data_IF_718560794770
#
_entry.id   IF_718560794770
#
_cell.length_a   1.000
_cell.length_b   1.000
_cell.length_c   1.000
_cell.angle_alpha   90.00
_cell.angle_beta   90.00
_cell.angle_gamma   90.00
#
_symmetry.space_group_name_H-M   'P 1'
#
loop_
_entity.id
_entity.type
_entity.pdbx_description
1 polymer ?
#
# COMPACT_ATOMS: atom_id res chain seq x y z
N UNK A 1 50.93 -54.15 -46.69
CA UNK A 1 51.55 -53.81 -45.39
C UNK A 1 51.03 -52.53 -45.35
N UNK A 2 50.06 -52.29 -44.18
CA UNK A 2 49.90 -50.88 -43.83
C UNK A 2 49.73 -49.85 -44.08
N UNK A 3 48.19 -48.82 -44.33
CA UNK A 3 47.02 -49.06 -43.81
C UNK A 3 46.66 -47.63 -43.66
N UNK A 4 45.41 -47.38 -43.50
CA UNK A 4 44.74 -46.10 -42.92
C UNK A 4 44.87 -44.79 -43.75
N UNK A 5 43.95 -43.64 -43.93
CA UNK A 5 42.63 -43.23 -42.61
C UNK A 5 41.59 -42.74 -43.88
N UNK A 6 39.98 -43.75 -43.28
CA UNK A 6 38.67 -43.37 -43.16
C UNK A 6 38.84 -41.86 -42.24
N UNK A 7 38.25 -40.58 -43.37
CA UNK A 7 37.56 -39.88 -42.12
C UNK A 7 36.18 -39.27 -42.02
N UNK A 8 35.36 -40.01 -41.15
CA UNK A 8 34.31 -39.79 -41.11
C UNK A 8 33.97 -38.88 -40.50
N UNK A 9 33.11 -37.86 -41.09
CA UNK A 9 32.98 -37.08 -39.94
C UNK A 9 31.48 -37.43 -39.70
N UNK A 10 31.48 -37.32 -37.70
CA UNK A 10 30.11 -37.52 -37.40
C UNK A 10 29.76 -36.11 -36.78
N UNK A 11 28.54 -35.66 -37.45
CA UNK A 11 28.16 -34.51 -36.89
C UNK A 11 27.39 -35.05 -35.69
N UNK A 12 27.64 -34.55 -34.71
CA UNK A 12 26.80 -34.48 -33.57
C UNK A 12 26.11 -33.63 -33.39
N UNK A 13 24.65 -33.46 -33.55
CA UNK A 13 23.78 -32.80 -33.54
C UNK A 13 23.40 -32.97 -32.14
N UNK A 14 23.85 -31.93 -30.96
CA UNK A 14 23.25 -31.72 -29.79
C UNK A 14 22.26 -30.87 -29.97
N UNK A 15 21.05 -30.90 -30.29
CA UNK A 15 20.08 -30.63 -29.78
C UNK A 15 19.80 -30.69 -27.65
N UNK A 16 20.55 -29.35 -27.94
CA UNK A 16 20.03 -28.67 -26.40
C UNK A 16 18.05 -28.43 -26.49
N UNK A 17 17.43 -29.29 -26.04
CA UNK A 17 16.00 -29.57 -25.17
C UNK A 17 16.24 -28.28 -24.05
N UNK A 18 16.18 -27.13 -24.58
CA UNK A 18 15.88 -26.14 -23.68
C UNK A 18 14.37 -26.07 -22.95
N UNK A 19 14.13 -27.07 -22.45
CA UNK A 19 13.19 -27.23 -21.61
C UNK A 19 12.60 -25.30 -21.31
N UNK A 20 11.86 -25.02 -22.10
CA UNK A 20 11.32 -23.89 -21.43
C UNK A 20 10.85 -24.27 -20.21
N UNK A 21 10.79 -23.96 -18.90
CA UNK A 21 10.63 -24.13 -17.90
C UNK A 21 9.37 -22.90 -17.89
N UNK A 22 7.59 -23.58 -17.97
CA UNK A 22 6.73 -22.44 -17.86
C UNK A 22 7.25 -21.58 -16.43
N UNK A 23 6.78 -20.75 -17.22
CA UNK A 23 6.86 -19.59 -15.81
C UNK A 23 5.81 -19.50 -14.98
N UNK A 24 5.95 -19.64 -13.84
CA UNK A 24 4.75 -19.43 -12.85
C UNK A 24 4.17 -18.24 -12.83
N UNK A 25 2.80 -18.55 -12.76
CA UNK A 25 2.37 -17.08 -12.73
C UNK A 25 1.26 -16.85 -11.75
N UNK A 26 1.01 -16.01 -10.51
CA UNK A 26 -0.23 -16.02 -9.86
C UNK A 26 -0.82 -14.67 -9.54
N UNK A 27 -2.05 -15.46 -9.29
CA UNK A 27 -3.03 -13.96 -9.25
C UNK A 27 -2.55 -12.96 -7.79
N UNK A 28 -2.52 -12.07 -8.21
CA UNK A 28 -2.18 -11.09 -6.87
C UNK A 28 -4.37 -10.60 -6.28
N UNK A 29 -5.01 -10.60 -6.84
CA UNK A 29 -6.66 -10.19 -6.34
C UNK A 29 -6.93 -11.06 -7.14
N UNK A 30 -8.31 -10.96 -6.26
CA UNK A 30 -9.58 -12.26 -6.18
C UNK A 30 -10.31 -11.25 -6.22
N UNK A 31 -11.35 -10.83 -7.16
CA UNK A 31 -12.67 -10.22 -7.00
C UNK A 31 -13.89 -11.18 -5.50
N UNK A 32 -14.24 -10.30 -4.70
CA UNK A 32 -14.60 -10.92 -3.03
C UNK A 32 -14.10 -11.72 -2.27
N UNK A 33 -13.14 -11.84 -2.77
CA UNK A 33 -11.78 -12.48 -1.20
C UNK A 33 -12.15 -11.60 0.10
N UNK A 34 -12.11 -12.56 0.65
CA UNK A 34 -12.18 -12.13 2.27
C UNK A 34 -11.67 -12.63 3.28
N UNK A 35 -11.36 -11.92 4.40
CA UNK A 35 -10.43 -12.87 5.44
C UNK A 35 -11.20 -13.69 5.96
N UNK A 36 -10.86 -15.24 6.55
CA UNK A 36 -11.93 -15.70 7.70
C UNK A 36 -12.50 -15.15 8.70
N UNK A 37 -13.76 -15.13 8.93
CA UNK A 37 -14.40 -14.69 10.24
C UNK A 37 -14.20 -15.36 11.31
N UNK A 38 -13.58 -14.23 12.35
CA UNK A 38 -12.59 -14.20 13.45
C UNK A 38 -11.47 -13.75 13.38
N UNK A 39 -11.19 -13.32 12.21
CA UNK A 39 -9.28 -12.75 11.70
C UNK A 39 -9.53 -11.84 12.36
N UNK A 40 -8.21 -11.45 13.68
CA UNK A 40 -8.07 -9.56 14.22
C UNK A 40 -6.78 -9.16 13.60
N UNK A 41 -6.69 -8.69 12.49
CA UNK A 41 -5.98 -7.30 11.60
C UNK A 41 -5.59 -6.37 13.14
N UNK A 42 -4.59 -5.94 13.02
CA UNK A 42 -3.52 -5.65 14.27
C UNK A 42 -2.94 -4.54 12.91
N UNK A 43 -3.09 -3.44 12.81
CA UNK A 43 -2.77 -2.24 12.55
C UNK A 43 -1.63 -1.39 12.97
N UNK A 44 -0.13 -1.02 12.95
CA UNK A 44 0.63 -0.70 13.47
C UNK A 44 1.01 0.79 12.75
N UNK A 45 0.87 1.73 12.20
CA UNK A 45 1.88 2.77 11.46
C UNK A 45 2.42 3.82 12.49
N UNK A 46 3.61 3.95 11.83
CA UNK A 46 4.24 4.74 11.90
C UNK A 46 4.55 5.77 10.78
N UNK A 47 4.44 6.97 10.94
CA UNK A 47 5.14 7.81 9.55
C UNK A 47 6.08 8.89 10.28
N UNK A 48 7.07 8.92 9.70
CA UNK A 48 8.32 9.84 10.06
C UNK A 48 8.87 10.74 9.01
N UNK A 49 8.29 11.79 9.42
CA UNK A 49 8.78 12.96 7.99
C UNK A 49 9.98 13.58 8.56
N UNK A 50 10.95 13.71 8.10
CA UNK A 50 11.84 14.45 8.97
C UNK A 50 12.23 15.35 7.56
N UNK A 51 13.12 16.98 7.87
CA UNK A 51 13.61 17.95 7.37
C UNK A 51 12.71 18.18 5.87
N UNK A 52 11.51 18.31 6.26
CA UNK A 52 10.44 18.58 4.94
C UNK A 52 10.56 20.54 4.91
N UNK A 53 10.44 20.34 3.78
CA UNK A 53 11.03 21.51 2.82
C UNK A 53 9.74 21.96 2.12
N UNK A 54 9.40 23.40 2.46
CA UNK A 54 8.38 24.22 2.19
C UNK A 54 8.65 25.20 1.21
N UNK A 55 8.15 25.66 0.39
CA UNK A 55 8.33 26.93 -0.34
C UNK A 55 7.38 27.49 -0.44
N UNK A 56 7.22 29.18 0.44
CA UNK A 56 5.99 29.90 0.40
C UNK A 56 6.82 30.80 -1.10
N UNK A 57 5.73 31.43 -2.23
CA UNK A 57 6.49 32.34 -2.60
C UNK A 57 8.11 31.50 -3.18
N UNK A 58 9.06 32.67 -3.00
CA UNK A 58 10.65 32.38 -2.99
C UNK A 58 11.66 32.38 -1.98
N UNK A 59 11.00 31.92 -1.29
CA UNK A 59 11.84 31.47 -0.11
C UNK A 59 11.35 29.96 0.47
N UNK A 60 12.60 29.35 0.38
CA UNK A 60 12.70 27.93 0.84
C UNK A 60 12.64 28.13 2.24
N UNK A 61 11.57 27.52 2.90
CA UNK A 61 12.09 27.12 4.55
C UNK A 61 12.44 25.67 4.80
N UNK A 62 13.15 25.18 5.40
CA UNK A 62 13.72 23.73 6.09
C UNK A 62 13.56 23.37 7.65
N UNK A 63 12.81 22.59 8.02
CA UNK A 63 12.94 22.00 9.50
C UNK A 63 11.38 21.60 10.41
N UNK A 64 10.57 21.05 9.20
CA UNK A 64 9.50 20.36 9.54
C UNK A 64 9.90 18.99 9.77
N UNK A 65 8.87 18.22 10.91
CA UNK A 65 8.80 17.02 10.88
C UNK A 65 7.53 16.52 11.74
N UNK A 66 7.30 15.30 11.37
CA UNK A 66 5.55 14.91 11.58
C UNK A 66 6.12 13.65 12.23
N UNK A 67 5.50 12.98 12.74
CA UNK A 67 5.87 11.91 13.36
C UNK A 67 4.25 11.30 14.18
N UNK A 68 3.46 10.52 13.29
CA UNK A 68 1.99 9.62 13.14
C UNK A 68 2.15 8.57 13.55
N UNK A 69 1.64 8.17 15.06
CA UNK A 69 1.54 6.92 15.40
C UNK A 69 0.32 6.57 15.70
N UNK A 70 -0.59 5.28 14.73
CA UNK A 70 -1.42 5.13 15.31
C UNK A 70 -1.96 3.31 15.36
N UNK A 71 -2.19 2.84 16.27
CA UNK A 71 -2.55 1.60 15.88
C UNK A 71 -4.33 1.65 16.27
N UNK A 72 -4.79 0.36 15.21
CA UNK A 72 -6.21 -0.27 15.38
C UNK A 72 -6.04 -1.27 15.12
N UNK A 73 -7.50 -1.93 15.65
CA UNK A 73 -7.47 -3.30 15.58
C UNK A 73 -8.92 -3.60 15.17
N UNK A 74 -8.99 -4.28 13.68
CA UNK A 74 -10.30 -4.97 13.28
C UNK A 74 -10.53 -6.49 13.36
N UNK A 75 -11.96 -6.72 13.35
CA UNK A 75 -12.11 -7.94 14.08
C UNK A 75 -12.90 -8.58 12.39
N UNK A 76 -12.54 -9.79 11.72
CA UNK A 76 -14.11 -9.87 10.75
C UNK A 76 -15.15 -10.72 11.15
N UNK A 77 -15.82 -9.87 11.03
CA UNK A 77 -17.50 -10.48 11.45
C UNK A 77 -18.17 -10.87 11.07
N UNK A 78 -18.07 -11.19 9.09
CA UNK A 78 -18.66 -11.76 8.10
C UNK A 78 -18.02 -10.99 6.86
N UNK A 79 -18.08 -11.85 5.65
CA UNK A 79 -17.50 -11.58 4.23
C UNK A 79 -17.64 -9.91 3.75
N UNK A 80 -18.73 -9.01 4.22
CA UNK A 80 -18.94 -7.99 4.01
C UNK A 80 -19.21 -7.47 5.18
N UNK A 81 -18.90 -7.38 6.43
CA UNK A 81 -18.80 -6.85 7.96
C UNK A 81 -17.36 -6.90 8.95
N UNK A 82 -17.13 -5.59 9.24
CA UNK A 82 -15.93 -5.84 10.11
C UNK A 82 -16.37 -4.84 11.34
N UNK A 83 -15.89 -4.96 12.06
CA UNK A 83 -15.63 -4.36 13.89
C UNK A 83 -13.93 -4.01 13.63
N UNK A 84 -14.19 -2.38 14.01
CA UNK A 84 -12.88 -1.57 14.36
C UNK A 84 -12.35 -0.81 15.31
N UNK A 85 -11.22 -0.64 15.80
CA UNK A 85 -11.53 0.24 17.02
C UNK A 85 -9.85 0.79 16.64
N UNK A 86 -9.97 2.12 16.94
CA UNK A 86 -8.73 2.91 16.46
C UNK A 86 -8.45 2.70 18.38
N UNK A 87 -7.06 1.94 18.70
CA UNK A 87 -6.69 1.91 20.13
C UNK A 87 -5.66 3.25 20.77
N UNK A 88 -4.87 3.85 19.65
CA UNK A 88 -3.91 4.61 19.57
C UNK A 88 -3.90 5.54 18.21
N UNK A 89 -3.93 6.54 18.53
CA UNK A 89 -3.62 7.37 17.57
C UNK A 89 -2.88 9.52 17.64
N UNK A 90 -2.09 8.86 17.13
CA UNK A 90 -1.24 10.27 17.76
C UNK A 90 -0.39 10.92 16.87
N UNK A 91 -0.19 12.61 16.87
CA UNK A 91 0.59 12.98 16.06
C UNK A 91 1.23 14.23 16.56
N UNK A 92 2.55 13.76 16.29
CA UNK A 92 3.22 15.35 16.96
C UNK A 92 3.99 16.30 15.88
N UNK A 93 3.69 17.21 15.53
CA UNK A 93 4.43 18.28 14.81
C UNK A 93 5.37 19.32 15.17
N UNK A 94 6.58 19.43 14.87
CA UNK A 94 6.92 20.45 14.84
C UNK A 94 7.94 20.96 13.79
N UNK A 95 7.77 22.28 14.08
CA UNK A 95 7.58 23.09 12.56
C UNK A 95 9.33 24.17 13.14
N UNK A 96 9.68 24.93 11.91
CA UNK A 96 10.60 25.33 12.06
C UNK A 96 10.28 26.58 10.87
N UNK A 97 10.00 28.06 10.83
CA UNK A 97 9.75 29.24 10.26
C UNK A 97 10.40 29.97 10.55
N UNK A 98 10.72 30.93 9.41
CA UNK A 98 12.24 31.65 9.51
C UNK A 98 13.21 31.80 10.61
N UNK A 99 13.73 30.35 10.56
CA UNK A 99 15.05 30.15 11.78
C UNK A 99 14.50 30.11 13.19
N UNK A 100 12.89 30.22 13.55
CA UNK A 100 12.16 30.16 14.65
C UNK A 100 11.37 28.44 14.26
N UNK A 101 11.88 28.05 15.81
CA UNK A 101 11.05 26.43 16.40
C UNK A 101 9.83 27.04 16.88
N UNK A 102 8.77 26.48 16.23
CA UNK A 102 7.32 27.07 16.69
C UNK A 102 7.27 25.49 18.01
N UNK A 103 6.31 25.71 19.15
CA UNK A 103 5.49 24.51 20.18
C UNK A 103 5.64 23.66 19.40
N UNK A 104 5.79 22.51 19.93
CA UNK A 104 5.16 21.15 19.58
C UNK A 104 3.87 21.15 19.91
N UNK A 105 3.27 20.61 18.67
CA UNK A 105 1.65 20.35 18.51
C UNK A 105 1.67 18.97 18.86
N UNK A 106 1.21 18.69 19.93
CA UNK A 106 0.51 17.39 20.22
C UNK A 106 -1.21 17.06 19.70
N UNK A 107 -1.58 16.21 18.60
CA UNK A 107 -3.00 15.95 19.08
C UNK A 107 -3.13 14.64 18.21
N UNK A 108 -4.12 14.06 19.61
CA UNK A 108 -5.16 12.97 19.04
C UNK A 108 -5.79 12.71 18.03
N UNK A 109 -6.28 11.66 17.38
CA UNK A 109 -7.15 11.28 16.74
C UNK A 109 -8.54 11.89 17.19
N UNK A 110 -9.35 11.90 16.60
CA UNK A 110 -10.83 11.90 16.45
C UNK A 110 -11.64 10.61 16.73
N UNK A 111 -11.12 9.59 16.46
CA UNK A 111 -12.08 8.44 16.50
C UNK A 111 -11.26 7.63 18.02
N UNK A 112 -10.09 7.91 18.74
CA UNK A 112 -9.97 7.31 19.46
C UNK A 112 -11.00 6.70 20.10
N UNK A 113 -10.79 5.34 20.40
CA UNK A 113 -11.40 4.41 21.60
C UNK A 113 -13.19 4.26 20.87
N UNK A 114 -13.34 4.59 19.64
CA UNK A 114 -14.58 4.65 18.98
C UNK A 114 -14.35 3.42 18.32
N UNK A 115 -15.26 2.22 18.96
CA UNK A 115 -15.72 0.96 18.43
C UNK A 115 -16.45 1.70 17.10
N UNK A 116 -16.29 1.25 15.61
CA UNK A 116 -17.37 1.19 14.77
C UNK A 116 -17.81 -0.36 13.83
N UNK A 117 -18.61 -0.12 12.86
CA UNK A 117 -18.89 -1.58 12.36
C UNK A 117 -19.05 -1.25 11.36
N UNK A 118 -17.76 -1.54 10.20
CA UNK A 118 -18.02 -1.12 9.11
C UNK A 118 -18.85 -2.64 8.10
N UNK A 119 -19.62 -2.04 6.88
CA UNK A 119 -20.47 -3.01 6.58
C UNK A 119 -19.87 -2.79 5.02
N UNK A 120 -19.54 -3.38 4.08
CA UNK A 120 -19.78 -3.43 2.21
C UNK A 120 -20.70 -3.38 1.83
N UNK A 121 -21.16 -2.71 0.94
CA UNK A 121 -22.17 -2.42 0.25
C UNK A 121 -21.96 -1.86 -1.41
N UNK A 122 -22.44 -2.82 -2.04
CA UNK A 122 -21.86 -2.31 -3.60
C UNK A 122 -20.25 -2.07 -3.35
N UNK A 123 -19.11 -2.73 -3.34
CA UNK A 123 -18.03 -2.80 -3.07
C UNK A 123 -17.48 -1.98 -2.26
N UNK A 124 -18.12 -1.15 -1.78
CA UNK A 124 -17.78 0.18 -0.31
C UNK A 124 -18.19 0.19 1.12
N UNK A 125 -17.39 0.68 1.82
CA UNK A 125 -17.30 0.47 3.27
C UNK A 125 -18.36 1.51 3.58
N UNK A 126 -19.15 1.41 4.59
CA UNK A 126 -19.95 2.35 5.21
C UNK A 126 -19.39 1.78 6.81
N UNK A 127 -19.07 2.96 7.46
CA UNK A 127 -18.85 3.22 8.70
C UNK A 127 -19.81 3.62 9.13
N UNK A 128 -19.98 2.99 10.65
CA UNK A 128 -20.91 3.65 12.01
C UNK A 128 -20.51 3.25 13.55
N UNK A 129 -20.73 4.38 14.58
CA UNK A 129 -20.54 3.90 15.37
C UNK A 129 -21.15 2.27 15.61
N UNK A 130 -20.37 1.40 16.66
CA UNK A 130 -20.87 0.16 16.84
C UNK A 130 -22.09 0.42 17.76
N UNK A 131 -21.90 1.51 18.99
CA UNK A 131 -22.92 1.78 19.60
C UNK A 131 -23.75 2.81 18.59
N UNK A 132 -24.74 2.38 18.86
CA UNK A 132 -26.51 3.18 17.78
C UNK A 132 -26.64 4.49 18.73
N UNK A 133 -26.67 4.25 19.98
CA UNK A 133 -26.77 5.16 20.64
C UNK A 133 -25.85 6.41 21.08
N UNK A 134 -24.30 6.14 20.37
CA UNK A 134 -23.35 7.46 20.34
C UNK A 134 -23.37 8.50 19.23
N UNK A 135 -23.84 9.60 19.64
CA UNK A 135 -23.48 11.05 18.85
C UNK A 135 -22.45 11.63 18.80
N UNK A 136 -21.84 11.56 17.32
CA UNK A 136 -20.70 11.64 16.76
C UNK A 136 -20.14 13.12 16.85
N UNK A 137 -19.58 13.57 17.25
CA UNK A 137 -19.07 15.55 16.97
C UNK A 137 -18.79 16.01 15.42
N UNK A 138 -19.11 17.00 15.15
CA UNK A 138 -19.17 17.06 13.76
C UNK A 138 -17.87 16.84 12.62
N UNK A 139 -16.67 16.77 13.57
CA UNK A 139 -15.08 16.32 13.65
C UNK A 139 -14.95 15.00 13.56
N UNK A 140 -15.34 14.19 14.23
CA UNK A 140 -15.35 12.73 14.05
C UNK A 140 -16.37 12.14 12.81
N UNK A 141 -17.66 12.75 12.68
CA UNK A 141 -18.25 12.26 11.14
C UNK A 141 -17.84 12.68 10.17
N UNK A 142 -16.91 13.69 9.97
CA UNK A 142 -15.44 13.86 8.88
C UNK A 142 -14.53 12.87 8.82
N UNK A 143 -14.16 13.11 10.16
CA UNK A 143 -12.77 12.03 9.92
C UNK A 143 -13.40 10.33 9.94
N UNK A 144 -14.64 9.88 10.04
CA UNK A 144 -15.45 8.88 9.91
C UNK A 144 -15.32 8.54 8.21
N UNK A 145 -16.07 9.36 7.20
CA UNK A 145 -16.04 9.49 6.40
C UNK A 145 -14.93 9.82 5.86
N UNK A 146 -13.36 9.98 6.14
CA UNK A 146 -12.10 9.77 5.69
C UNK A 146 -11.74 8.69 5.99
N UNK A 147 -12.18 7.36 6.96
CA UNK A 147 -11.81 6.50 7.22
C UNK A 147 -11.69 5.20 5.90
N UNK A 148 -10.37 5.87 5.19
CA UNK A 148 -9.94 4.70 4.09
C UNK A 148 -9.07 3.32 5.19
N UNK A 149 -9.79 2.44 4.73
CA UNK A 149 -8.54 1.39 4.99
C UNK A 149 -7.79 0.52 4.04
N UNK A 150 -6.48 1.12 3.79
CA UNK A 150 -5.82 0.62 3.41
C UNK A 150 -5.23 -0.31 3.01
N UNK A 151 -5.32 -1.26 4.39
CA UNK A 151 -5.11 -2.73 4.19
C UNK A 151 -6.99 -3.43 3.48
N UNK A 152 -7.70 -3.36 3.40
CA UNK A 152 -9.09 -3.99 2.82
C UNK A 152 -9.48 -3.02 1.14
N UNK A 153 -8.37 -2.40 1.31
CA UNK A 153 -8.60 -1.77 0.02
C UNK A 153 -7.53 -2.75 -1.54
N UNK A 154 -8.20 -3.62 -1.52
CA UNK A 154 -7.65 -4.27 -2.80
C UNK A 154 -7.72 -4.17 -4.04
N UNK A 155 -8.23 -2.70 -4.35
CA UNK A 155 -8.39 -1.65 -5.12
C UNK A 155 -7.16 -1.33 -6.39
N UNK A 156 -6.03 -1.60 -5.27
CA UNK A 156 -4.63 -1.45 -6.37
C UNK A 156 -4.09 -2.73 -7.09
N UNK A 157 -4.42 -3.91 -7.24
CA UNK A 157 -4.24 -5.31 -7.74
C UNK A 157 -5.14 -5.74 -8.62
N UNK A 158 -4.81 -6.38 -9.70
CA UNK A 158 -5.63 -6.63 -10.88
C UNK A 158 -5.98 -8.09 -10.35
N UNK A 159 -7.12 -9.06 -11.04
CA UNK A 159 -6.56 -10.72 -11.09
C UNK A 159 -6.14 -11.15 -12.48
N UNK A 160 -5.39 -10.33 -13.04
CA UNK A 160 -4.23 -10.81 -14.07
C UNK A 160 -3.21 -11.10 -13.23
N UNK A 161 -3.23 -12.55 -13.59
CA UNK A 161 -1.51 -13.39 -13.17
C UNK A 161 -0.31 -12.51 -13.56
N UNK A 162 0.48 -12.72 -12.73
CA UNK A 162 1.93 -12.28 -12.45
C UNK A 162 2.40 -12.84 -12.70
N UNK A 163 3.87 -12.84 -13.14
CA UNK A 163 5.34 -13.36 -12.97
C UNK A 163 6.15 -12.99 -12.16
N UNK A 164 7.07 -13.54 -11.22
CA UNK A 164 8.16 -12.73 -10.62
C UNK A 164 9.18 -12.62 -11.49
N UNK A 165 9.73 -11.36 -11.27
CA UNK A 165 10.29 -10.45 -12.08
C UNK A 165 9.46 -9.92 -12.82
N UNK A 166 8.56 -10.04 -13.00
CA UNK A 166 7.34 -8.79 -13.74
C UNK A 166 7.18 -7.36 -13.30
N UNK A 167 7.19 -6.34 -14.02
CA UNK A 167 6.91 -5.08 -13.60
C UNK A 167 6.21 -4.37 -14.56
N UNK A 168 5.10 -3.92 -13.90
CA UNK A 168 3.97 -3.03 -14.58
C UNK A 168 3.69 -1.90 -14.22
N UNK A 169 2.95 -1.05 -15.06
CA UNK A 169 2.70 0.13 -14.63
C UNK A 169 0.81 -0.15 -13.72
N UNK A 170 0.94 0.89 -12.37
CA UNK A 170 -0.02 0.50 -11.61
C UNK A 170 -1.01 1.62 -11.63
N UNK A 171 -0.78 2.26 -12.75
CA UNK A 171 -1.59 3.49 -13.05
C UNK A 171 -1.78 4.40 -11.35
N UNK A 172 -2.53 5.71 -11.22
CA UNK A 172 -2.49 6.52 -9.87
C UNK A 172 -3.10 5.92 -9.13
N UNK A 173 -3.85 4.91 -9.45
CA UNK A 173 -4.99 4.27 -8.26
C UNK A 173 -4.51 4.23 -6.69
N UNK A 174 -3.45 3.47 -6.25
CA UNK A 174 -2.38 3.61 -5.04
C UNK A 174 -2.33 5.04 -4.62
N UNK A 175 -1.79 6.26 -5.83
CA UNK A 175 -1.32 7.50 -5.62
C UNK A 175 -2.45 8.38 -5.12
N UNK A 176 -3.47 8.26 -5.63
CA UNK A 176 -4.97 8.96 -5.22
C UNK A 176 -5.16 8.52 -3.83
N UNK A 177 -5.23 6.83 -3.56
CA UNK A 177 -5.59 6.89 -1.77
C UNK A 177 -4.41 7.83 -1.09
N UNK A 178 -2.97 7.26 -1.69
CA UNK A 178 -2.09 8.10 -0.58
C UNK A 178 -2.09 9.28 -0.46
N UNK A 179 -2.53 10.01 -1.67
CA UNK A 179 -2.20 11.92 -1.06
C UNK A 179 -4.01 12.34 -1.08
N UNK A 180 -4.70 11.46 -1.45
CA UNK A 180 -6.10 12.14 -1.12
C UNK A 180 -6.59 12.59 -2.16
N UNK A 181 -5.87 13.32 -3.36
CA UNK A 181 -5.66 13.63 -4.66
C UNK A 181 -6.76 12.89 -6.05
N UNK A 182 -7.54 12.88 -6.61
CA UNK A 182 -7.90 12.56 -7.47
C UNK A 182 -7.51 13.14 -8.70
N UNK A 183 -7.00 14.18 -8.71
CA UNK A 183 -6.82 15.30 -10.11
C UNK A 183 -5.54 15.90 -9.96
N UNK A 184 -4.76 15.88 -11.17
CA UNK A 184 -3.58 16.32 -11.22
C UNK A 184 -2.12 15.76 -10.77
N UNK A 185 -2.73 14.83 -10.68
CA UNK A 185 -1.59 13.69 -10.66
C UNK A 185 -0.99 13.48 -11.67
N UNK A 186 0.44 13.64 -12.08
CA UNK A 186 1.25 13.11 -13.13
C UNK A 186 2.73 12.39 -13.17
N UNK A 187 3.04 11.26 -13.67
CA UNK A 187 4.42 10.67 -13.67
C UNK A 187 4.12 9.37 -13.58
N UNK A 188 5.03 8.73 -13.08
CA UNK A 188 5.10 7.03 -12.98
C UNK A 188 4.70 6.45 -11.86
N UNK A 189 4.13 5.25 -11.72
CA UNK A 189 3.91 4.24 -10.56
C UNK A 189 4.14 2.81 -11.29
N UNK A 190 5.34 2.25 -10.73
CA UNK A 190 5.91 0.80 -11.34
C UNK A 190 5.20 -0.23 -10.22
N UNK A 191 4.73 -1.58 -10.49
CA UNK A 191 5.33 -2.28 -9.04
C UNK A 191 5.76 -3.45 -10.18
N UNK A 192 7.06 -4.14 -8.93
CA UNK A 192 7.55 -5.38 -9.35
C UNK A 192 7.42 -6.19 -8.75
N UNK A 193 7.10 -7.31 -9.16
CA UNK A 193 6.55 -8.76 -8.43
C UNK A 193 8.26 -9.56 -8.20
N UNK A 194 8.85 -8.91 -7.35
CA UNK A 194 10.40 -9.06 -6.89
C UNK A 194 10.39 -10.89 -6.60
N UNK A 195 9.27 -11.55 -5.46
CA UNK A 195 9.51 -12.98 -5.21
C UNK A 195 8.58 -13.22 -4.33
N UNK A 196 8.50 -14.82 -4.47
CA UNK A 196 7.59 -15.41 -3.33
C UNK A 196 8.30 -15.79 -2.13
N UNK A 197 7.96 -15.76 -1.23
CA UNK A 197 8.39 -15.93 0.61
C UNK A 197 7.31 -16.63 1.05
N UNK A 198 8.25 -17.72 2.06
CA UNK A 198 6.74 -18.29 3.12
C UNK A 198 7.12 -17.25 4.48
N UNK A 199 6.33 -16.39 4.52
CA UNK A 199 6.22 -15.50 5.72
C UNK A 199 5.15 -15.98 6.56
N UNK A 200 5.84 -16.31 8.29
CA UNK A 200 4.92 -17.22 8.67
C UNK A 200 4.03 -18.35 8.65
N UNK A 201 4.49 -18.75 7.67
CA UNK A 201 4.01 -20.29 7.11
C UNK A 201 3.10 -20.09 6.20
N UNK A 202 3.29 -18.84 5.68
CA UNK A 202 2.33 -18.48 4.24
C UNK A 202 3.46 -17.93 3.37
N UNK A 203 2.54 -18.69 2.08
CA UNK A 203 3.13 -18.24 0.58
C UNK A 203 2.87 -16.55 0.34
N UNK A 204 3.54 -15.94 0.15
CA UNK A 204 3.35 -14.13 -0.02
C UNK A 204 4.04 -14.13 -1.28
N UNK A 205 3.55 -12.73 -1.64
CA UNK A 205 4.51 -12.35 -3.13
C UNK A 205 5.20 -10.82 -2.09
N UNK A 206 6.27 -10.98 -2.42
CA UNK A 206 6.97 -9.32 -2.11
C UNK A 206 6.79 -8.70 -3.42
N UNK A 207 6.20 -7.31 -3.20
CA UNK A 207 5.91 -6.79 -3.80
C UNK A 207 6.74 -5.07 -3.77
N UNK A 208 7.27 -4.47 -4.57
CA UNK A 208 8.46 -3.39 -5.02
C UNK A 208 7.61 -2.27 -5.48
N UNK A 209 7.22 -0.95 -5.22
CA UNK A 209 6.34 -0.29 -5.76
C UNK A 209 7.30 0.81 -5.92
N UNK A 210 7.72 1.37 -7.22
CA UNK A 210 8.59 2.75 -7.27
C UNK A 210 7.64 3.85 -7.61
N UNK A 211 7.55 5.10 -7.69
CA UNK A 211 6.90 6.13 -8.05
C UNK A 211 7.58 7.53 -8.20
N UNK A 212 7.48 8.06 -9.12
CA UNK A 212 8.13 9.63 -9.41
C UNK A 212 6.73 10.30 -10.29
N UNK A 213 6.18 11.21 -9.00
CA UNK A 213 5.04 11.73 -9.70
C UNK A 213 5.15 13.18 -8.85
N UNK A 214 4.37 14.01 -9.90
CA UNK A 214 4.22 15.76 -9.56
C UNK A 214 2.30 15.75 -9.55
N UNK A 215 2.39 16.17 -8.38
CA UNK A 215 0.73 16.43 -7.55
C UNK A 215 0.07 17.82 -7.84
N UNK A 216 -0.43 18.36 -9.22
CA UNK A 216 -1.29 19.36 -9.02
C UNK A 216 -1.93 19.99 -7.42
N UNK A 217 -1.70 20.78 -6.73
CA UNK A 217 -2.66 21.31 -5.89
C UNK A 217 -3.73 22.15 -6.06
N UNK A 218 -5.06 22.15 -5.44
CA UNK A 218 -5.25 23.55 -5.88
C UNK A 218 -4.37 24.92 -5.47
N UNK A 219 -5.11 25.99 -5.98
CA UNK A 219 -4.38 26.99 -5.57
C UNK A 219 -3.05 27.52 -6.77
N UNK A 220 -2.39 26.40 -7.18
CA UNK A 220 -1.50 26.54 -8.21
C UNK A 220 -0.25 26.05 -8.12
N UNK A 221 -0.36 25.36 -6.84
CA UNK A 221 1.22 24.67 -5.96
C UNK A 221 1.25 23.08 -6.88
N UNK A 222 2.76 23.32 -6.81
CA UNK A 222 3.01 21.48 -7.19
C UNK A 222 3.85 20.90 -6.17
N UNK A 223 3.42 19.65 -6.39
CA UNK A 223 4.11 18.81 -5.04
C UNK A 223 5.12 17.21 -5.98
N UNK A 224 6.18 17.53 -6.11
CA UNK A 224 7.01 16.79 -6.08
C UNK A 224 7.34 15.19 -5.34
N UNK A 225 6.43 14.36 -5.88
CA UNK A 225 6.74 12.86 -4.78
C UNK A 225 8.02 11.55 -5.43
N UNK A 226 8.65 11.34 -4.62
CA UNK A 226 9.23 10.05 -5.51
C UNK A 226 9.94 9.05 -3.94
N UNK A 227 9.31 8.39 -4.19
CA UNK A 227 9.29 7.12 -3.51
C UNK A 227 9.44 5.33 -3.73
N UNK A 228 9.46 4.76 -2.67
CA UNK A 228 9.43 3.47 -3.26
C UNK A 228 9.23 2.67 -1.79
N UNK A 229 8.53 1.86 -1.95
CA UNK A 229 7.34 0.73 -1.13
C UNK A 229 7.47 -0.86 -1.21
N UNK A 230 7.83 -1.48 -0.06
CA UNK A 230 7.70 -2.75 -0.04
C UNK A 230 6.47 -3.28 0.50
N UNK A 231 5.78 -4.50 -0.55
CA UNK A 231 4.24 -4.76 0.49
C UNK A 231 4.82 -6.17 0.24
N UNK A 232 4.49 -6.75 1.13
CA UNK A 232 4.31 -8.45 1.56
C UNK A 232 2.81 -8.65 1.35
N UNK A 233 2.81 -9.80 0.64
CA UNK A 233 0.69 -9.63 0.10
C UNK A 233 0.25 -11.40 0.38
N UNK A 234 -0.05 -11.91 0.99
CA UNK A 234 -0.57 -13.30 1.33
C UNK A 234 -1.04 -13.59 0.25
N UNK A 235 -0.47 -14.68 -0.76
CA UNK A 235 -0.79 -15.46 -2.01
C UNK A 235 -2.42 -15.89 -1.93
N UNK A 236 -2.61 -16.58 -1.03
CA UNK A 236 -3.81 -17.24 -0.55
C UNK A 236 -5.18 -16.29 0.07
N UNK A 237 -4.35 -14.98 0.61
CA UNK A 237 -5.66 -14.53 1.68
C UNK A 237 -5.93 -13.14 0.84
N UNK A 238 -5.00 -12.65 -0.29
CA UNK A 238 -5.14 -11.96 -1.47
C UNK A 238 -5.18 -10.02 -0.41
N UNK A 239 -4.22 -10.32 0.91
CA UNK A 239 -4.20 -9.35 2.01
C UNK A 239 -2.72 -8.84 2.10
N UNK A 240 -2.52 -7.53 2.51
CA UNK A 240 -0.95 -7.38 2.56
C UNK A 240 -0.68 -7.27 4.21
N UNK A 241 0.53 -7.69 4.44
CA UNK A 241 0.75 -8.11 5.29
C UNK A 241 1.83 -7.05 6.55
#
# INVERSE_FOLDING_TARGET
MFAKYFMTAALLGLSVCAQAQAEEKYVLYKKGSSLPVGTKIVTKTRVNTENMKMKLADKIDNGGSILTQDLSEALQLGKDRIQLEVKESATVTKMKIGGKVLPEQKKQGELLKIKLLGVRKDGKWDFKPANASLQLSPKQQQQLGNVSFGFVLNDCYSEVPRSVGETWDDGHGYLKLLTGVDQGLQGENKVTFDEVVDYQGQQCAVLTRKFHVTVRLDQGYSMKMTGEETTIRSLSQFFDL
#
